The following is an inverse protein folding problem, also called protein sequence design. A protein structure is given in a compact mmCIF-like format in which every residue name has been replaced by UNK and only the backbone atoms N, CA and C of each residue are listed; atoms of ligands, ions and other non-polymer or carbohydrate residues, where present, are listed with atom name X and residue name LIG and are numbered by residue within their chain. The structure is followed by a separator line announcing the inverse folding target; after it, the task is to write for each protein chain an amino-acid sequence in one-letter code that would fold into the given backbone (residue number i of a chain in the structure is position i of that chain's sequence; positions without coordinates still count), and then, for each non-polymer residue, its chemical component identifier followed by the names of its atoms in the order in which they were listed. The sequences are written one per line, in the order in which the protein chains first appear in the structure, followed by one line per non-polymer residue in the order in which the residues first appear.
data_IF_603067474587
#
_entry.id   IF_603067474587
#
_cell.length_a   1.000
_cell.length_b   1.000
_cell.length_c   1.000
_cell.angle_alpha   90.00
_cell.angle_beta   90.00
_cell.angle_gamma   90.00
#
_symmetry.space_group_name_H-M   'P 1'
#
loop_
_entity.id
_entity.type
_entity.pdbx_description
1 polymer ?
#
# COMPACT_ATOMS: atom_id res chain seq x y z
N UNK A 1 -4.14 7.39 26.47
CA UNK A 1 -4.71 6.08 25.69
C UNK A 1 -4.17 5.08 26.15
N UNK A 2 -4.35 3.89 26.21
CA UNK A 2 -4.02 2.49 25.83
C UNK A 2 -4.02 1.77 25.12
N UNK A 3 -3.37 0.95 24.41
CA UNK A 3 -3.58 0.26 23.03
C UNK A 3 -4.56 -0.72 22.76
N UNK A 4 -5.13 -1.05 23.82
CA UNK A 4 -6.32 -1.83 23.93
C UNK A 4 -7.43 -0.65 23.13
N UNK A 5 -7.51 0.51 24.38
CA UNK A 5 -8.62 1.63 23.91
C UNK A 5 -8.06 2.20 22.14
N UNK A 6 -6.80 2.18 21.96
CA UNK A 6 -6.66 2.78 20.63
C UNK A 6 -7.38 1.72 19.29
N UNK A 7 -6.93 -0.07 20.08
CA UNK A 7 -7.29 -1.26 18.89
C UNK A 7 -8.80 -0.76 18.63
N UNK A 8 -9.74 -0.43 19.83
CA UNK A 8 -11.24 -0.49 19.67
C UNK A 8 -11.40 0.30 18.78
N UNK A 9 -11.29 1.78 19.35
CA UNK A 9 -11.47 3.04 18.14
C UNK A 9 -11.18 2.54 16.55
N UNK A 10 -10.09 1.95 16.43
CA UNK A 10 -9.45 1.64 14.85
C UNK A 10 -10.38 1.21 14.38
N UNK A 11 -10.92 -0.24 15.19
CA UNK A 11 -11.59 -0.93 14.53
C UNK A 11 -13.09 -0.90 14.31
N UNK A 12 -14.18 0.64 15.36
CA UNK A 12 -15.09 0.88 15.25
C UNK A 12 -14.99 1.70 13.63
N UNK A 13 -14.13 2.73 13.53
CA UNK A 13 -13.84 3.25 12.60
C UNK A 13 -13.61 2.67 11.67
N UNK A 14 -13.11 1.09 10.94
CA UNK A 14 -12.44 0.53 9.84
C UNK A 14 -14.17 -0.20 9.52
N UNK A 15 -15.18 -0.21 10.59
CA UNK A 15 -16.63 -1.07 10.50
C UNK A 15 -17.36 0.03 9.50
N UNK A 16 -17.23 1.57 10.56
CA UNK A 16 -18.07 2.81 9.72
C UNK A 16 -17.78 2.70 8.72
N UNK A 17 -16.21 2.82 7.95
CA UNK A 17 -15.83 3.08 6.68
C UNK A 17 -16.36 2.30 5.97
N UNK A 18 -16.90 0.22 6.21
CA UNK A 18 -17.20 -0.40 5.38
C UNK A 18 -18.32 -0.12 5.08
N UNK A 19 -19.36 0.09 6.41
CA UNK A 19 -20.58 0.00 6.09
C UNK A 19 -20.74 1.45 5.25
N UNK A 20 -20.51 2.22 4.93
CA UNK A 20 -20.59 4.26 4.56
C UNK A 20 -20.06 3.25 3.07
N UNK A 21 -19.03 2.37 2.82
CA UNK A 21 -18.76 2.16 1.52
C UNK A 21 -19.46 1.75 0.83
N UNK A 22 -20.57 0.39 1.41
CA UNK A 22 -21.43 -0.39 0.96
C UNK A 22 -22.52 0.15 1.22
N UNK A 23 -22.87 1.29 2.17
CA UNK A 23 -24.01 2.07 1.79
C UNK A 23 -24.09 3.22 0.23
N UNK A 24 -23.58 3.89 0.19
CA UNK A 24 -22.23 4.48 -1.19
C UNK A 24 -22.08 3.72 -2.23
N UNK A 25 -21.97 2.17 -2.41
CA UNK A 25 -21.58 1.91 -3.58
C UNK A 25 -22.56 1.59 -4.71
N UNK A 26 -23.70 1.54 -4.86
CA UNK A 26 -24.46 1.68 -5.92
C UNK A 26 -24.48 3.34 -6.63
N UNK A 27 -24.25 4.06 -5.80
CA UNK A 27 -23.97 5.56 -6.49
C UNK A 27 -22.80 5.84 -6.82
N UNK A 28 -21.96 4.69 -6.43
CA UNK A 28 -20.60 5.15 -7.12
C UNK A 28 -19.86 4.62 -8.48
N UNK A 29 -19.37 5.72 -9.39
CA UNK A 29 -18.97 5.48 -11.14
C UNK A 29 -17.89 3.68 -10.76
N UNK A 30 -18.41 3.15 -12.09
CA UNK A 30 -17.76 2.21 -12.31
C UNK A 30 -16.39 2.11 -11.85
N UNK A 31 -15.63 3.45 -12.11
CA UNK A 31 -13.90 3.50 -11.73
C UNK A 31 -13.63 4.85 -11.08
N UNK A 32 -12.62 4.49 -10.06
CA UNK A 32 -12.78 5.77 -9.03
C UNK A 32 -11.22 5.85 -9.56
N UNK A 33 -10.74 7.71 -9.33
CA UNK A 33 -9.44 7.64 -9.44
C UNK A 33 -8.73 7.11 -7.97
N UNK A 34 -7.77 6.54 -9.07
CA UNK A 34 -6.32 6.23 -8.08
C UNK A 34 -5.24 6.29 -7.67
N UNK A 35 -4.49 7.18 -9.26
CA UNK A 35 -3.04 7.83 -9.14
C UNK A 35 -3.48 8.95 -9.91
N UNK A 36 -2.31 9.98 -9.31
CA UNK A 36 -2.31 11.21 -9.90
C UNK A 36 -0.83 11.85 -10.32
N UNK A 37 -0.81 12.03 -11.65
CA UNK A 37 0.82 12.69 -12.26
C UNK A 37 0.81 13.42 -11.23
N UNK A 38 2.76 14.32 -11.78
CA UNK A 38 3.13 15.42 -11.18
C UNK A 38 2.27 16.90 -11.33
N UNK A 39 1.42 17.16 -12.01
CA UNK A 39 0.77 18.37 -12.83
C UNK A 39 -0.50 18.11 -11.97
N UNK A 40 -0.58 16.96 -11.04
CA UNK A 40 -2.41 16.89 -10.05
C UNK A 40 -3.19 16.73 -10.77
N UNK A 41 -3.08 15.66 -11.91
CA UNK A 41 -4.08 15.01 -12.86
C UNK A 41 -4.13 13.63 -13.19
N UNK A 42 -5.53 13.41 -12.88
CA UNK A 42 -6.27 11.73 -12.77
C UNK A 42 -5.59 11.12 -14.15
N UNK A 43 -4.24 10.34 -14.00
CA UNK A 43 -3.82 9.38 -15.01
C UNK A 43 -4.42 8.32 -14.58
N UNK A 44 -4.64 7.50 -13.59
CA UNK A 44 -4.97 6.04 -13.16
C UNK A 44 -6.47 6.05 -12.18
N UNK A 45 -6.89 4.93 -12.79
CA UNK A 45 -8.08 4.54 -11.91
C UNK A 45 -8.44 3.16 -11.69
N UNK A 46 -9.31 2.85 -10.77
CA UNK A 46 -9.24 1.51 -10.50
C UNK A 46 -10.94 1.13 -10.24
N UNK A 47 -11.06 -0.11 -10.38
CA UNK A 47 -12.47 -0.25 -10.28
C UNK A 47 -13.44 -0.22 -8.68
N UNK A 48 -14.57 0.51 -8.82
CA UNK A 48 -15.07 0.78 -7.44
C UNK A 48 -14.90 -0.17 -6.36
N UNK A 49 -14.97 -1.03 -6.36
CA UNK A 49 -14.66 -2.59 -5.75
C UNK A 49 -13.32 -2.13 -4.39
N UNK A 50 -12.30 -1.92 -5.30
CA UNK A 50 -11.08 -1.76 -5.01
C UNK A 50 -10.19 0.01 -4.98
N UNK A 51 -11.35 0.84 -5.19
CA UNK A 51 -11.22 2.23 -5.05
C UNK A 51 -12.17 2.35 -3.22
N UNK A 52 -12.86 1.60 -2.97
CA UNK A 52 -13.71 1.59 -1.71
C UNK A 52 -12.96 0.50 -0.77
N UNK A 53 -12.59 -0.31 -1.12
CA UNK A 53 -12.24 -1.66 0.03
C UNK A 53 -10.86 -1.98 0.23
N UNK A 54 -10.09 -1.90 -0.41
CA UNK A 54 -8.24 -1.73 -0.33
C UNK A 54 -8.27 -1.54 0.73
N UNK A 55 -8.15 -0.19 1.06
CA UNK A 55 -7.49 0.24 2.43
C UNK A 55 -8.25 -0.18 3.55
N UNK A 56 -9.30 0.01 4.14
CA UNK A 56 -9.73 -0.13 4.95
C UNK A 56 -9.56 -2.36 5.36
N UNK A 57 -9.72 -2.64 4.15
CA UNK A 57 -9.44 -4.53 4.65
C UNK A 57 -7.62 -4.61 4.27
N UNK A 58 -7.39 -3.70 3.28
CA UNK A 58 -5.92 -4.84 3.58
C UNK A 58 -4.78 -3.72 3.82
N UNK A 59 -4.98 -2.26 4.42
CA UNK A 59 -4.14 -0.62 4.76
C UNK A 59 -3.23 -1.44 5.45
N UNK A 60 -2.58 -2.26 6.62
CA UNK A 60 -1.95 -2.90 7.13
C UNK A 60 -0.97 -3.58 6.27
N UNK A 61 -1.56 -4.43 5.54
CA UNK A 61 -0.62 -5.15 4.82
C UNK A 61 0.00 -4.57 3.90
N UNK A 62 -0.68 -3.64 3.00
CA UNK A 62 -0.27 -2.42 1.77
C UNK A 62 0.58 -1.81 3.19
N UNK A 63 1.13 -1.08 4.04
CA UNK A 63 1.87 -0.52 4.74
C UNK A 63 2.83 -1.58 5.08
N UNK A 64 2.81 -2.83 5.57
CA UNK A 64 4.25 -3.63 5.53
C UNK A 64 4.89 -3.73 4.36
N UNK A 65 3.95 -4.43 3.06
CA UNK A 65 4.72 -4.41 1.57
C UNK A 65 5.15 -3.01 1.26
N UNK A 66 4.75 -2.03 1.76
CA UNK A 66 5.84 -0.75 1.05
C UNK A 66 6.67 -0.45 1.72
N UNK A 67 7.01 -0.96 3.01
CA UNK A 67 8.40 -0.83 3.99
C UNK A 67 9.10 -1.93 3.64
N UNK A 68 8.66 -3.63 3.35
CA UNK A 68 10.02 -4.53 3.17
C UNK A 68 10.06 -4.91 1.81
N UNK A 69 9.36 -4.27 0.93
CA UNK A 69 9.72 -4.56 -1.05
C UNK A 69 11.02 -3.42 -1.02
N UNK A 70 10.97 -2.44 -0.48
CA UNK A 70 12.28 -1.53 -1.05
C UNK A 70 13.15 -1.73 0.08
N UNK A 71 13.05 -2.15 1.22
CA UNK A 71 14.63 -2.82 1.97
C UNK A 71 14.62 -4.26 1.44
N UNK A 72 14.36 -4.93 1.00
CA UNK A 72 14.54 -6.50 0.18
C UNK A 72 15.05 -5.80 -0.87
N UNK A 73 14.86 -5.18 -1.67
CA UNK A 73 15.27 -5.11 -3.53
C UNK A 73 16.83 -4.32 -2.80
N UNK A 74 16.76 -3.24 -1.75
CA UNK A 74 18.04 -2.60 -1.52
C UNK A 74 19.46 -3.27 -1.08
N UNK A 75 18.85 -4.66 -0.01
CA UNK A 75 19.69 -5.36 0.49
C UNK A 75 19.90 -6.90 -0.31
N UNK A 76 19.38 -6.97 -1.11
CA UNK A 76 19.67 -7.43 -2.70
C UNK A 76 20.81 -6.95 -3.40
N UNK A 77 20.24 -5.66 -3.84
CA UNK A 77 21.41 -4.82 -4.28
C UNK A 77 22.65 -5.03 -4.42
N UNK A 78 22.65 -4.73 -2.93
CA UNK A 78 24.02 -4.39 -2.03
C UNK A 78 24.76 -5.54 -2.07
N UNK A 79 24.21 -6.79 -1.77
CA UNK A 79 24.65 -8.41 -1.89
C UNK A 79 25.27 -8.48 -3.21
N UNK A 80 24.65 -8.43 -4.05
CA UNK A 80 24.88 -9.04 -5.50
C UNK A 80 26.17 -7.76 -5.98
N UNK A 81 25.55 -6.87 -5.83
CA UNK A 81 27.05 -5.90 -5.92
C UNK A 81 28.58 -6.34 -5.52
N UNK A 82 28.55 -6.53 -3.91
CA UNK A 82 29.47 -6.90 -3.26
C UNK A 82 29.82 -7.90 -3.67
N UNK A 83 29.13 -8.69 -4.02
CA UNK A 83 30.04 -9.65 -4.62
C UNK A 83 30.19 -10.27 -6.51
N UNK A 84 29.89 -9.08 -7.24
CA UNK A 84 30.56 -8.93 -8.36
C UNK A 84 31.69 -8.43 -8.22
N UNK A 85 31.50 -6.70 -7.39
CA UNK A 85 33.01 -6.29 -6.78
C UNK A 85 34.01 -7.47 -5.94
N UNK A 86 33.88 -8.23 -5.17
CA UNK A 86 34.98 -9.02 -5.22
C UNK A 86 35.46 -10.17 -6.15
N UNK A 87 34.55 -10.52 -6.78
CA UNK A 87 35.01 -11.49 -7.62
C UNK A 87 35.86 -10.70 -9.44
N UNK A 88 35.73 -9.08 -9.12
CA UNK A 88 36.53 -8.41 -9.94
C UNK A 88 37.77 -8.36 -9.26
N UNK A 89 38.00 -8.03 -7.86
CA UNK A 89 39.10 -7.87 -7.29
C UNK A 89 40.20 -9.05 -7.29
N UNK A 90 39.41 -10.56 -7.17
CA UNK A 90 39.92 -11.09 -7.01
C UNK A 90 40.47 -11.47 -7.89
N UNK A 91 40.06 -11.32 -9.23
CA UNK A 91 40.49 -12.15 -10.63
C UNK A 91 41.23 -10.74 -11.46
N UNK A 92 42.13 -9.68 -10.71
CA UNK A 92 43.42 -9.26 -10.72
C UNK A 92 43.86 -9.54 -10.26
#
# INVERSE_FOLDING_TARGET
MTTKTANVILLVLIAICLAVGIVLYPQLPDRIASHWNAAGEVDGYMGKFWGIFLIPAFGNEIAIFAIIIPIAAASIITVVYSYIAYKKIEKK
#
